data_IF_100829318876
#
_entry.id   IF_100829318876
#
_cell.length_a   1.000
_cell.length_b   1.000
_cell.length_c   1.000
_cell.angle_alpha   90.00
_cell.angle_beta   90.00
_cell.angle_gamma   90.00
#
_symmetry.space_group_name_H-M   'P 1'
#
loop_
_entity.id
_entity.type
_entity.pdbx_description
1 polymer ?
#
# COMPACT_ATOMS: atom_id res chain seq x y z
N UNK A 1 -14.55 22.42 7.32
CA UNK A 1 -14.84 23.05 5.74
C UNK A 1 -14.28 24.87 5.58
N UNK A 2 -14.92 25.48 6.55
CA UNK A 2 -14.69 26.84 6.37
C UNK A 2 -13.02 27.51 6.60
N UNK A 3 -12.61 26.62 7.43
CA UNK A 3 -11.38 26.52 7.32
C UNK A 3 -10.47 26.41 5.86
N UNK A 4 -11.20 25.52 5.33
CA UNK A 4 -10.80 25.49 4.04
C UNK A 4 -10.92 26.38 3.39
N UNK A 5 -12.11 27.00 2.97
CA UNK A 5 -12.45 28.17 2.14
C UNK A 5 -11.70 29.68 2.80
N UNK A 6 -11.55 29.64 3.84
CA UNK A 6 -10.48 30.74 4.48
C UNK A 6 -9.03 30.47 3.87
N UNK A 7 -8.65 29.43 4.16
CA UNK A 7 -7.53 28.98 3.50
C UNK A 7 -7.00 29.09 1.62
N UNK A 8 -7.88 28.42 0.95
CA UNK A 8 -7.79 28.49 -0.31
C UNK A 8 -8.70 28.51 -1.16
N UNK A 9 -10.07 29.05 -1.63
CA UNK A 9 -11.28 29.37 -1.98
C UNK A 9 -11.09 28.34 -3.18
N UNK A 10 -10.21 28.03 -4.23
CA UNK A 10 -10.28 27.27 -5.47
C UNK A 10 -9.91 25.68 -4.84
N UNK A 11 -9.56 25.28 -3.77
CA UNK A 11 -9.56 24.21 -3.40
C UNK A 11 -10.89 23.57 -2.70
N UNK A 12 -10.84 24.92 -1.94
CA UNK A 12 -12.63 24.25 -1.35
C UNK A 12 -13.59 24.39 -2.23
N UNK A 13 -13.51 24.94 -3.35
CA UNK A 13 -14.63 25.12 -4.63
C UNK A 13 -14.31 23.79 -5.45
N UNK A 14 -13.37 23.28 -6.02
CA UNK A 14 -13.22 21.86 -6.17
C UNK A 14 -13.41 20.64 -5.54
N UNK A 15 -13.25 20.76 -3.96
CA UNK A 15 -13.63 19.51 -3.18
C UNK A 15 -15.13 19.61 -3.17
N UNK A 16 -16.08 20.61 -3.15
CA UNK A 16 -17.01 20.69 -2.72
C UNK A 16 -17.39 20.31 -4.16
N UNK A 17 -17.29 20.43 -5.52
CA UNK A 17 -17.71 19.90 -6.37
C UNK A 17 -17.33 18.46 -7.08
N UNK A 18 -16.18 17.98 -6.36
CA UNK A 18 -15.92 16.72 -6.63
C UNK A 18 -17.18 16.04 -5.79
N UNK A 19 -17.73 16.34 -4.99
CA UNK A 19 -19.07 15.85 -4.05
C UNK A 19 -18.44 15.15 -2.61
N UNK A 20 -18.97 15.61 -1.44
CA UNK A 20 -18.46 15.45 0.12
C UNK A 20 -18.08 13.37 -0.02
N UNK A 21 -19.52 12.65 -0.77
CA UNK A 21 -19.16 11.36 -0.77
C UNK A 21 -17.88 10.75 -0.79
N UNK A 22 -17.35 11.34 -2.09
CA UNK A 22 -16.44 10.65 -2.47
C UNK A 22 -15.01 10.99 -1.27
N UNK A 23 -14.72 11.93 -0.23
CA UNK A 23 -13.80 12.45 0.41
C UNK A 23 -14.04 12.33 1.74
N UNK A 24 -15.24 12.70 2.30
CA UNK A 24 -15.81 12.71 3.70
C UNK A 24 -16.54 11.42 3.76
N UNK A 25 -15.77 11.02 5.08
CA UNK A 25 -16.32 9.28 5.66
C UNK A 25 -17.61 9.72 6.15
N UNK A 26 -18.43 10.85 6.94
CA UNK A 26 -19.60 11.26 7.03
C UNK A 26 -20.49 11.04 6.43
N UNK A 27 -20.42 11.32 4.84
CA UNK A 27 -20.95 11.79 3.70
C UNK A 27 -21.17 10.40 2.75
N UNK A 28 -20.00 9.45 3.10
CA UNK A 28 -19.75 8.61 2.20
C UNK A 28 -21.10 7.30 2.04
N UNK A 29 -21.67 7.47 1.14
CA UNK A 29 -22.99 6.30 1.41
C UNK A 29 -22.29 4.50 1.71
N UNK A 30 -21.11 4.03 0.75
CA UNK A 30 -19.88 3.44 0.83
C UNK A 30 -19.38 3.05 2.48
N UNK A 31 -19.72 1.70 2.88
CA UNK A 31 -19.23 1.75 4.14
C UNK A 31 -17.28 1.57 3.84
N UNK A 32 -16.76 2.48 4.41
CA UNK A 32 -15.12 2.23 3.94
C UNK A 32 -14.17 1.68 4.93
N UNK A 33 -14.97 1.67 6.48
CA UNK A 33 -13.99 0.47 7.36
C UNK A 33 -12.78 1.26 7.66
N UNK A 34 -12.82 2.84 7.77
CA UNK A 34 -11.44 3.21 8.12
C UNK A 34 -10.26 2.98 7.40
N UNK A 35 -10.79 2.94 5.90
CA UNK A 35 -9.79 2.92 5.13
C UNK A 35 -9.99 4.04 3.88
N UNK A 36 -9.54 5.28 4.05
CA UNK A 36 -9.06 6.11 2.89
C UNK A 36 -8.10 6.55 1.98
N UNK A 37 -7.65 5.16 2.07
CA UNK A 37 -6.16 5.12 1.28
C UNK A 37 -6.32 4.21 0.21
N UNK A 38 -5.33 4.84 -0.84
CA UNK A 38 -5.15 3.32 -2.30
C UNK A 38 -3.82 2.93 -1.25
N UNK A 39 -3.55 2.28 -0.09
CA UNK A 39 -2.46 1.50 0.35
C UNK A 39 -2.96 0.37 -0.04
N UNK A 40 -3.59 -0.34 -0.23
CA UNK A 40 -4.01 -2.13 -0.52
C UNK A 40 -3.75 -2.27 -2.21
N UNK A 41 -3.84 -1.34 -2.99
CA UNK A 41 -3.27 -1.33 -3.96
C UNK A 41 -2.26 -1.12 -4.39
N UNK A 42 -1.17 -0.45 -3.90
CA UNK A 42 0.34 -0.12 -3.64
C UNK A 42 0.79 -1.04 -3.03
N UNK A 43 0.71 -1.68 -1.88
CA UNK A 43 1.19 -2.82 -0.99
C UNK A 43 1.20 -4.05 -2.23
N UNK A 44 -0.07 -4.27 -2.44
CA UNK A 44 0.01 -5.39 -4.06
C UNK A 44 0.98 -5.09 -5.10
N UNK A 45 0.84 -3.65 -5.31
CA UNK A 45 1.88 -3.16 -6.83
C UNK A 45 2.96 -3.30 -5.97
N UNK A 46 3.65 -3.19 -5.43
CA UNK A 46 5.07 -3.49 -4.65
C UNK A 46 5.73 -5.14 -4.50
N UNK A 47 4.56 -5.82 -4.14
CA UNK A 47 4.17 -7.36 -4.02
C UNK A 47 4.69 -7.84 -5.48
N UNK A 48 4.07 -7.45 -6.54
CA UNK A 48 4.22 -7.31 -7.80
C UNK A 48 5.18 -6.64 -8.69
N UNK A 49 6.15 -6.40 -8.42
CA UNK A 49 7.28 -5.43 -9.28
C UNK A 49 8.31 -6.52 -9.50
N UNK A 50 8.70 -7.16 -9.06
CA UNK A 50 9.59 -8.24 -10.05
C UNK A 50 8.49 -9.21 -10.86
N UNK A 51 7.80 -9.28 -10.19
CA UNK A 51 6.84 -10.84 -11.31
C UNK A 51 6.17 -10.11 -12.12
N UNK A 52 6.03 -8.71 -12.27
CA UNK A 52 5.58 -8.43 -13.57
C UNK A 52 6.44 -8.14 -14.93
N UNK A 53 7.87 -8.52 -14.78
CA UNK A 53 8.62 -8.52 -15.80
C UNK A 53 8.83 -10.35 -16.09
N UNK A 54 8.45 -10.84 -15.72
CA UNK A 54 8.37 -12.57 -15.84
C UNK A 54 6.94 -12.69 -17.13
N UNK A 55 7.12 -14.21 -17.72
CA UNK A 55 6.41 -14.68 -18.18
C UNK A 55 4.78 -14.40 -18.21
N UNK A 56 3.90 -14.08 -18.91
CA UNK A 56 2.57 -14.45 -18.32
C UNK A 56 2.26 -15.64 -17.56
N UNK A 57 2.36 -16.39 -17.73
CA UNK A 57 1.99 -17.76 -17.06
C UNK A 57 3.39 -18.18 -15.95
N UNK A 58 4.24 -17.75 -15.59
CA UNK A 58 4.74 -17.42 -14.54
C UNK A 58 4.62 -16.16 -13.56
N UNK A 59 4.07 -15.08 -14.46
CA UNK A 59 3.37 -14.35 -13.32
C UNK A 59 2.21 -14.80 -12.59
N UNK A 60 1.40 -15.35 -13.50
CA UNK A 60 0.09 -15.82 -12.77
C UNK A 60 0.60 -17.11 -11.80
N UNK A 61 1.88 -17.92 -12.51
CA UNK A 61 1.73 -18.64 -10.63
C UNK A 61 2.43 -18.08 -9.77
N UNK A 62 3.47 -16.96 -10.00
CA UNK A 62 3.37 -16.39 -8.71
C UNK A 62 2.63 -15.66 -7.60
N UNK A 63 1.50 -15.14 -8.49
CA UNK A 63 0.57 -14.53 -7.95
C UNK A 63 -0.29 -15.81 -7.26
N UNK A 64 -0.78 -16.70 -7.73
CA UNK A 64 -1.28 -17.96 -7.29
C UNK A 64 -0.54 -18.24 -5.88
N UNK A 65 0.45 -19.17 -5.87
CA UNK A 65 1.24 -18.92 -4.79
C UNK A 65 1.52 -18.06 -3.52
N UNK A 66 1.54 -16.75 -4.26
CA UNK A 66 1.45 -15.59 -2.97
C UNK A 66 -0.21 -15.50 -2.59
N UNK A 67 -0.69 -15.75 -3.06
CA UNK A 67 -2.03 -15.77 -2.31
C UNK A 67 -2.56 -16.81 -2.11
N UNK A 68 -2.16 -18.37 -2.32
CA UNK A 68 -2.10 -19.18 -1.36
C UNK A 68 -1.60 -19.34 0.22
N UNK A 69 -0.22 -18.79 -0.01
CA UNK A 69 0.37 -18.21 1.09
C UNK A 69 0.06 -17.53 2.28
N UNK A 70 -0.88 -16.33 1.27
CA UNK A 70 -1.55 -15.38 2.34
C UNK A 70 -2.68 -15.94 3.23
N UNK A 71 -3.73 -16.32 2.04
CA UNK A 71 -4.65 -17.14 2.64
C UNK A 71 -4.62 -18.05 3.67
N UNK A 72 -3.50 -19.22 3.64
CA UNK A 72 -3.39 -19.90 4.94
C UNK A 72 -2.66 -19.22 5.61
N UNK A 73 -1.58 -18.34 5.46
CA UNK A 73 -1.05 -18.04 7.28
C UNK A 73 -1.88 -16.83 7.92
N UNK A 74 -3.02 -16.03 7.11
CA UNK A 74 -4.08 -15.52 7.72
C UNK A 74 -5.39 -16.23 8.02
N UNK A 75 -5.57 -17.82 7.85
CA UNK A 75 -6.06 -18.23 8.16
C UNK A 75 -6.09 -18.94 9.19
N UNK A 76 -4.92 -19.48 9.21
CA UNK A 76 -4.12 -20.36 10.46
C UNK A 76 -3.97 -18.85 11.63
N UNK A 77 -3.70 -17.65 11.44
CA UNK A 77 -3.15 -16.60 12.26
C UNK A 77 -4.97 -16.39 13.30
N UNK A 78 -5.90 -16.39 12.14
CA UNK A 78 -7.54 -15.80 12.54
C UNK A 78 -7.81 -16.96 13.72
N UNK A 79 -7.35 -18.38 13.12
CA UNK A 79 -8.12 -19.23 13.93
C UNK A 79 -6.83 -19.36 15.35
N UNK A 80 -5.78 -18.92 15.25
CA UNK A 80 -5.20 -18.81 16.73
C UNK A 80 -5.76 -17.43 17.44
N UNK A 81 -5.98 -16.95 16.99
CA UNK A 81 -6.90 -15.69 17.69
C UNK A 81 -7.56 -16.10 19.31
N UNK A 82 -6.90 -15.36 20.23
CA UNK A 82 -8.06 -16.25 21.38
C UNK A 82 -8.81 -14.88 21.47
N UNK A 83 -9.51 -13.84 20.93
CA UNK A 83 -10.34 -13.28 21.51
C UNK A 83 -11.47 -12.96 20.54
N UNK A 84 -12.73 -12.68 20.79
CA UNK A 84 -13.99 -12.91 19.83
C UNK A 84 -13.61 -11.87 18.81
N UNK A 85 -12.81 -10.77 19.07
CA UNK A 85 -13.15 -9.81 18.56
C UNK A 85 -11.10 -9.54 17.33
N UNK A 86 -11.36 -9.50 16.80
CA UNK A 86 -9.72 -9.67 16.00
C UNK A 86 -8.48 -8.67 16.65
N UNK A 87 -7.44 -9.37 16.75
CA UNK A 87 -6.61 -8.72 17.16
C UNK A 87 -6.39 -7.11 17.16
N UNK A 88 -6.68 -6.59 16.04
CA UNK A 88 -6.80 -4.99 15.51
C UNK A 88 -7.67 -4.41 16.68
N UNK A 89 -8.88 -4.99 16.26
CA UNK A 89 -10.42 -4.48 17.23
C UNK A 89 -9.97 -4.64 18.69
N UNK A 90 -9.32 -5.71 19.27
CA UNK A 90 -9.67 -5.68 20.42
C UNK A 90 -8.91 -4.84 21.69
N UNK A 91 -8.14 -4.49 21.02
CA UNK A 91 -7.61 -3.39 21.91
C UNK A 91 -7.97 -2.10 22.04
N UNK A 92 -8.87 -1.91 20.66
CA UNK A 92 -9.54 -0.83 20.60
C UNK A 92 -11.12 -0.89 21.60
N UNK A 93 -11.44 -1.72 22.10
CA UNK A 93 -12.57 -2.12 22.45
C UNK A 93 -12.11 -2.17 24.10
N UNK A 94 -11.27 -2.28 24.34
CA UNK A 94 -10.88 -2.47 25.74
C UNK A 94 -10.76 -0.50 26.28
N UNK A 95 -9.88 -0.17 25.34
CA UNK A 95 -9.87 1.55 25.57
C UNK A 95 -10.85 1.73 25.78
N UNK A 96 -11.97 1.39 24.95
CA UNK A 96 -13.58 2.06 25.35
C UNK A 96 -13.91 1.81 26.59
N UNK A 97 -13.86 0.50 26.74
CA UNK A 97 -14.68 0.16 28.16
C UNK A 97 -14.07 0.88 29.16
N UNK A 98 -12.17 0.72 29.42
CA UNK A 98 -12.40 1.81 29.98
C UNK A 98 -12.00 3.17 30.22
N UNK A 99 -12.64 3.50 29.45
CA UNK A 99 -13.96 4.95 29.22
C UNK A 99 -14.71 4.95 29.97
N UNK A 100 -15.61 3.82 29.46
CA UNK A 100 -16.94 3.69 29.72
C UNK A 100 -17.35 3.84 31.73
N UNK A 101 -16.51 3.20 32.49
CA UNK A 101 -15.91 3.06 33.50
C UNK A 101 -16.36 4.49 34.36
N UNK A 102 -15.97 5.54 33.78
CA UNK A 102 -16.26 6.75 34.56
C UNK A 102 -17.60 7.76 34.13
N UNK A 103 -18.41 6.82 33.54
CA UNK A 103 -19.61 7.55 32.77
C UNK A 103 -20.56 7.59 33.71
N UNK A 104 -21.89 7.87 34.03
CA UNK A 104 -22.89 8.14 34.40
C UNK A 104 -24.25 7.57 33.24
N UNK A 105 -24.96 6.52 33.69
CA UNK A 105 -25.87 6.42 32.36
C UNK A 105 -27.19 6.16 33.17
N UNK A 106 -28.25 7.28 32.83
CA UNK A 106 -29.67 7.67 32.63
C UNK A 106 -30.14 6.59 31.80
N UNK A 107 -31.01 5.44 31.97
CA UNK A 107 -31.80 4.79 30.97
C UNK A 107 -33.36 6.45 30.59
N UNK A 108 -33.33 5.54 29.73
CA UNK A 108 -34.67 6.72 29.19
C UNK A 108 -35.80 5.89 28.71
N UNK A 109 -34.95 4.94 28.18
CA UNK A 109 -36.06 3.96 27.78
C UNK A 109 -35.81 2.90 27.25
N UNK A 110 -35.98 1.56 27.35
CA UNK A 110 -35.81 0.16 27.21
C UNK A 110 -34.31 -0.07 26.58
N UNK A 111 -34.13 1.18 24.96
CA UNK A 111 -33.46 0.74 24.61
C UNK A 111 -32.10 2.73 24.39
N UNK A 112 -32.62 3.00 25.00
CA UNK A 112 -32.33 4.39 25.04
C UNK A 112 -31.96 5.05 26.37
N UNK A 113 -30.74 5.56 26.52
CA UNK A 113 -29.62 6.04 27.19
C UNK A 113 -29.19 7.03 26.90
N UNK A 114 -29.29 7.66 28.00
CA UNK A 114 -28.60 9.26 28.31
C UNK A 114 -27.67 8.84 29.14
N UNK A 115 -26.15 9.30 28.86
CA UNK A 115 -24.82 8.63 29.01
C UNK A 115 -24.12 10.16 29.76
N UNK A 116 -23.50 10.44 30.85
CA UNK A 116 -22.94 11.91 31.23
C UNK A 116 -21.72 11.92 31.53
N UNK A 117 -20.73 12.66 31.18
CA UNK A 117 -19.48 12.70 31.49
C UNK A 117 -19.00 13.92 31.17
N UNK A 118 -18.18 14.90 32.89
CA UNK A 118 -17.92 15.80 32.86
C UNK A 118 -18.67 17.03 32.00
N UNK A 119 -19.70 17.60 32.61
CA UNK A 119 -21.07 17.86 31.84
C UNK A 119 -21.35 17.86 30.79
N UNK A 120 -21.13 16.89 29.65
CA UNK A 120 -21.57 16.60 28.53
C UNK A 120 -22.57 15.36 28.68
N UNK A 121 -23.41 15.01 27.60
CA UNK A 121 -24.89 14.48 27.86
C UNK A 121 -24.54 14.21 26.01
N UNK A 122 -24.94 12.62 25.74
CA UNK A 122 -24.69 12.02 24.73
C UNK A 122 -26.27 10.91 25.02
N UNK A 123 -26.82 10.66 23.92
CA UNK A 123 -27.68 10.35 23.84
C UNK A 123 -27.31 9.15 22.88
N UNK A 124 -27.82 7.23 23.73
CA UNK A 124 -27.46 6.05 22.63
C UNK A 124 -28.70 5.33 22.74
N UNK A 125 -28.76 5.18 21.38
CA UNK A 125 -29.45 4.01 21.08
C UNK A 125 -29.01 2.35 20.86
N UNK A 126 -29.35 1.44 22.05
CA UNK A 126 -28.57 -0.01 21.32
C UNK A 126 -29.13 -0.79 20.58
N UNK A 127 -30.30 -0.58 20.23
CA UNK A 127 -30.91 -1.45 19.05
C UNK A 127 -30.83 -0.75 17.42
N UNK A 128 -30.79 0.51 17.57
CA UNK A 128 -30.51 0.99 16.09
C UNK A 128 -28.64 1.19 16.32
N UNK A 129 -28.30 0.85 17.05
CA UNK A 129 -26.82 1.14 17.11
C UNK A 129 -26.14 2.18 16.87
N UNK A 130 -26.69 3.63 17.59
CA UNK A 130 -26.32 4.89 17.03
C UNK A 130 -26.59 5.48 18.26
N UNK A 131 -25.43 6.70 18.42
CA UNK A 131 -24.96 7.75 19.40
C UNK A 131 -25.23 8.42 18.79
N UNK A 132 -25.17 10.45 19.65
CA UNK A 132 -25.25 11.54 19.07
C UNK A 132 -23.68 11.73 18.97
N UNK A 133 -22.74 10.88 19.73
CA UNK A 133 -21.08 11.03 19.52
C UNK A 133 -20.87 10.78 17.55
N UNK A 134 -21.76 10.39 17.13
CA UNK A 134 -21.61 9.40 15.70
C UNK A 134 -20.59 8.37 15.59
N UNK A 135 -19.69 8.60 16.72
CA UNK A 135 -18.97 6.95 16.44
C UNK A 135 -19.34 5.98 16.44
N UNK A 136 -20.03 5.72 16.96
CA UNK A 136 -21.00 3.89 16.83
C UNK A 136 -21.36 3.90 15.78
N UNK A 137 -22.38 5.03 14.58
CA UNK A 137 -22.63 4.53 13.33
C UNK A 137 -21.76 4.62 12.25
N UNK A 138 -20.48 5.35 12.77
CA UNK A 138 -19.30 5.81 11.64
C UNK A 138 -18.63 4.41 11.70
N UNK A 139 -18.05 4.25 12.81
CA UNK A 139 -17.10 2.77 12.86
C UNK A 139 -18.10 1.64 12.80
N UNK A 140 -19.55 1.52 13.20
CA UNK A 140 -19.96 0.21 13.32
C UNK A 140 -19.55 -0.34 14.35
N UNK A 141 -18.62 0.09 15.23
CA UNK A 141 -18.02 -0.27 16.40
C UNK A 141 -18.24 0.35 17.78
N UNK A 142 -18.77 -0.24 18.79
CA UNK A 142 -19.55 0.72 19.98
C UNK A 142 -18.70 1.65 20.38
N UNK A 143 -18.73 2.84 20.75
CA UNK A 143 -18.15 3.51 20.89
C UNK A 143 -18.52 3.72 22.69
N UNK A 144 -17.90 4.55 23.44
CA UNK A 144 -17.45 4.49 25.02
C UNK A 144 -18.66 4.61 25.52
N UNK A 145 -19.74 5.59 24.94
CA UNK A 145 -20.79 5.75 25.59
C UNK A 145 -21.69 4.29 25.71
N UNK A 146 -22.11 4.08 24.23
CA UNK A 146 -22.39 2.63 24.05
C UNK A 146 -22.23 1.85 24.70
N UNK A 147 -20.94 1.48 25.17
CA UNK A 147 -20.67 0.45 26.37
C UNK A 147 -20.85 0.71 27.33
N UNK A 148 -20.96 2.27 27.70
CA UNK A 148 -21.59 2.48 28.95
C UNK A 148 -23.03 1.80 29.16
N UNK A 149 -23.72 2.27 28.19
CA UNK A 149 -25.34 2.08 28.12
C UNK A 149 -25.18 0.26 28.40
N UNK A 150 -24.43 -0.99 27.58
CA UNK A 150 -24.53 -2.31 27.37
C UNK A 150 -24.17 -2.48 28.42
N UNK A 151 -23.30 -2.18 29.11
CA UNK A 151 -22.64 -2.74 31.15
C UNK A 151 -24.40 -2.24 31.61
N UNK A 152 -24.96 -0.97 31.96
CA UNK A 152 -26.24 -1.28 32.36
C UNK A 152 -27.37 -2.15 31.73
N UNK A 153 -27.26 -2.56 30.64
CA UNK A 153 -28.43 -3.75 30.16
C UNK A 153 -27.62 -5.00 30.46
N UNK A 154 -26.09 -5.27 31.20
CA UNK A 154 -25.82 -6.69 30.90
C UNK A 154 -25.50 -7.28 29.43
N UNK A 155 -25.36 -6.24 28.48
CA UNK A 155 -25.79 -6.74 27.37
C UNK A 155 -24.00 -7.44 26.97
N UNK A 156 -23.56 -8.48 26.05
CA UNK A 156 -22.47 -8.16 25.48
C UNK A 156 -21.86 -7.31 24.55
N UNK A 157 -20.74 -6.95 24.75
CA UNK A 157 -20.00 -5.58 23.69
C UNK A 157 -20.57 -6.38 22.10
N UNK A 158 -19.48 -7.43 22.22
CA UNK A 158 -19.36 -8.07 21.29
C UNK A 158 -20.61 -8.07 20.13
N UNK A 159 -22.02 -8.41 20.62
CA UNK A 159 -22.99 -7.89 19.90
C UNK A 159 -23.53 -6.91 19.06
N UNK A 160 -23.11 -5.90 19.61
CA UNK A 160 -23.11 -4.81 18.93
C UNK A 160 -22.18 -4.26 17.57
N UNK A 161 -21.02 -5.21 17.77
CA UNK A 161 -20.09 -5.14 17.29
C UNK A 161 -20.46 -5.69 15.30
N UNK A 162 -19.93 -4.61 14.65
CA UNK A 162 -20.08 -5.56 12.94
C UNK A 162 -19.46 -6.30 13.00
N UNK A 163 -19.70 -7.52 12.02
CA UNK A 163 -19.21 -9.11 11.56
C UNK A 163 -17.70 -8.97 11.59
N UNK A 164 -17.48 -7.50 10.60
CA UNK A 164 -16.18 -7.46 10.04
C UNK A 164 -14.98 -7.74 10.86
N UNK A 165 -15.55 -7.17 12.52
CA UNK A 165 -14.24 -7.00 13.74
C UNK A 165 -14.39 -8.47 14.42
N UNK A 166 -15.08 -9.63 14.05
CA UNK A 166 -15.56 -11.01 15.18
C UNK A 166 -14.23 -11.68 14.14
N UNK A 167 -13.66 -12.35 14.66
CA UNK A 167 -12.41 -13.46 14.39
C UNK A 167 -13.33 -14.52 13.74
N UNK A 168 -14.96 -14.70 13.79
CA UNK A 168 -15.37 -16.42 12.95
C UNK A 168 -15.07 -15.51 11.18
N UNK A 169 -16.05 -14.20 11.39
CA UNK A 169 -16.20 -13.72 10.14
C UNK A 169 -14.29 -13.73 9.10
N UNK A 170 -13.31 -13.73 10.74
CA UNK A 170 -11.76 -13.71 9.55
C UNK A 170 -11.57 -14.80 9.22
N UNK A 171 -12.08 -15.69 9.90
CA UNK A 171 -11.75 -17.17 9.70
C UNK A 171 -12.85 -17.46 8.58
N UNK A 172 -14.02 -17.20 8.24
CA UNK A 172 -14.65 -16.92 6.86
C UNK A 172 -14.06 -16.68 5.58
N UNK A 173 -13.39 -15.71 5.68
CA UNK A 173 -13.25 -14.71 5.09
C UNK A 173 -11.47 -15.47 4.13
N UNK A 174 -10.92 -16.63 5.31
CA UNK A 174 -9.96 -17.21 4.39
C UNK A 174 -10.24 -18.40 4.69
N UNK A 175 -11.13 -18.72 4.31
CA UNK A 175 -11.68 -20.09 4.72
C UNK A 175 -11.34 -21.27 3.46
N UNK A 176 -11.44 -20.77 2.07
CA UNK A 176 -11.42 -21.10 0.75
C UNK A 176 -10.17 -21.39 0.19
N UNK A 177 -9.32 -22.34 0.15
CA UNK A 177 -7.87 -22.78 0.07
C UNK A 177 -8.17 -22.58 -1.13
N UNK A 178 -6.74 -21.35 -1.80
CA UNK A 178 -6.40 -21.18 -3.23
C UNK A 178 -5.65 -22.91 -3.69
N UNK A 179 -6.17 -23.61 -4.33
CA UNK A 179 -6.06 -24.93 -5.27
C UNK A 179 -4.47 -24.91 -5.86
N UNK A 180 -3.72 -25.51 -5.73
CA UNK A 180 -2.73 -25.48 -6.66
C UNK A 180 -2.91 -25.91 -8.04
N UNK A 181 -2.48 -25.68 -9.41
CA UNK A 181 -2.66 -25.74 -10.73
C UNK A 181 -1.73 -27.13 -10.77
N UNK A 182 -2.97 -28.87 -11.19
CA UNK A 182 -2.13 -30.11 -11.58
C UNK A 182 -1.48 -29.59 -12.87
N UNK A 183 -0.59 -31.09 -12.75
CA UNK A 183 0.46 -30.58 -13.98
C UNK A 183 -0.24 -30.62 -15.52
N UNK A 184 0.17 -30.15 -16.30
CA UNK A 184 -0.51 -29.84 -17.79
C UNK A 184 -0.66 -31.21 -18.20
N UNK A 185 -0.46 -32.39 -18.16
CA UNK A 185 -0.89 -33.57 -19.04
C UNK A 185 -1.74 -33.75 -18.06
N UNK A 186 -2.54 -33.76 -16.81
CA UNK A 186 -3.80 -33.84 -16.38
C UNK A 186 -5.11 -33.25 -16.56
N UNK A 187 -4.83 -32.27 -17.27
CA UNK A 187 -5.78 -30.90 -17.70
C UNK A 187 -6.65 -31.77 -19.08
N UNK A 188 -7.81 -31.52 -18.13
CA UNK A 188 -8.97 -31.72 -19.92
C UNK A 188 -8.93 -30.34 -20.11
N UNK A 189 -8.60 -29.86 -21.14
CA UNK A 189 -8.45 -29.03 -21.76
C UNK A 189 -9.92 -28.87 -23.39
N UNK A 190 -11.06 -28.05 -22.89
CA UNK A 190 -12.38 -28.39 -23.99
C UNK A 190 -11.93 -28.15 -25.49
N UNK A 191 -12.55 -28.46 -26.26
CA UNK A 191 -12.28 -28.17 -27.70
C UNK A 191 -12.08 -26.58 -28.47
N UNK A 192 -13.31 -26.15 -27.24
CA UNK A 192 -13.45 -24.67 -27.77
C UNK A 192 -11.89 -23.91 -27.70
N UNK A 193 -11.55 -24.09 -26.54
CA UNK A 193 -10.32 -23.52 -26.21
C UNK A 193 -9.16 -24.16 -26.77
N UNK A 194 -9.08 -25.31 -27.27
CA UNK A 194 -8.02 -26.17 -27.52
C UNK A 194 -7.73 -25.63 -28.95
N UNK A 195 -9.01 -24.91 -29.65
CA UNK A 195 -9.04 -24.46 -30.72
C UNK A 195 -8.94 -23.19 -31.13
N UNK A 196 -8.61 -22.47 -30.13
CA UNK A 196 -8.05 -21.07 -30.00
C UNK A 196 -6.51 -20.67 -30.79
N UNK A 197 -6.60 -19.97 -32.06
CA UNK A 197 -5.08 -19.68 -32.02
C UNK A 197 -5.04 -18.25 -31.30
N UNK A 198 -3.99 -18.30 -30.34
CA UNK A 198 -3.63 -16.85 -29.75
C UNK A 198 -2.46 -16.87 -30.26
N UNK A 199 -2.48 -15.24 -31.16
CA UNK A 199 -1.52 -14.83 -32.04
C UNK A 199 -0.80 -13.52 -30.85
N UNK A 200 0.44 -13.27 -31.20
CA UNK A 200 1.26 -12.24 -30.36
C UNK A 200 0.66 -11.26 -30.73
N UNK A 201 0.37 -10.43 -29.59
CA UNK A 201 0.49 -8.73 -29.70
C UNK A 201 1.12 -8.20 -30.83
N UNK A 202 0.58 -7.04 -32.45
CA UNK A 202 0.67 -6.64 -32.89
C UNK A 202 1.64 -5.31 -32.45
N UNK A 203 1.39 -5.33 -31.35
CA UNK A 203 1.97 -3.72 -30.75
C UNK A 203 3.51 -3.69 -30.69
N UNK A 204 4.38 -2.82 -30.99
CA UNK A 204 5.94 -2.66 -30.99
C UNK A 204 5.92 -1.85 -29.70
N UNK A 205 6.60 -2.64 -29.02
CA UNK A 205 6.97 -2.32 -27.38
C UNK A 205 7.67 -0.17 -27.93
N UNK A 206 7.32 0.65 -27.12
CA UNK A 206 7.90 2.06 -27.26
C UNK A 206 9.52 2.00 -26.88
N UNK A 207 10.25 2.54 -28.05
CA UNK A 207 11.80 2.69 -27.57
C UNK A 207 12.17 3.38 -26.20
N UNK A 208 12.47 2.97 -25.63
CA UNK A 208 13.54 3.04 -24.06
C UNK A 208 13.21 1.94 -22.77
N UNK A 209 13.88 2.44 -21.97
CA UNK A 209 13.57 1.53 -20.55
C UNK A 209 12.16 1.75 -20.01
N UNK A 210 11.58 0.92 -19.93
CA UNK A 210 10.09 0.58 -19.09
C UNK A 210 10.40 1.20 -18.00
N UNK A 211 9.42 2.06 -17.39
CA UNK A 211 10.19 2.64 -15.99
C UNK A 211 9.65 1.59 -15.09
N UNK A 212 10.56 1.49 -14.00
CA UNK A 212 10.13 0.36 -12.78
C UNK A 212 9.66 1.46 -12.09
N UNK A 213 9.07 2.52 -11.92
CA UNK A 213 8.45 2.96 -10.73
C UNK A 213 7.87 4.39 -11.42
N UNK A 214 6.38 4.62 -10.24
CA UNK A 214 5.72 5.95 -10.70
C UNK A 214 6.93 7.07 -10.16
N UNK A 215 6.68 8.42 -11.27
CA UNK A 215 6.88 9.65 -11.15
C UNK A 215 6.69 9.95 -9.73
N UNK A 216 7.34 10.01 -8.70
CA UNK A 216 7.33 10.50 -7.55
C UNK A 216 6.98 11.94 -7.58
N UNK A 217 5.45 12.23 -6.61
CA UNK A 217 5.67 13.27 -6.41
C UNK A 217 6.55 14.88 -6.02
N UNK A 218 6.92 16.01 -6.59
CA UNK A 218 7.76 16.91 -6.04
C UNK A 218 7.91 17.01 -3.91
N UNK A 219 6.79 16.40 -3.61
CA UNK A 219 6.74 16.50 -2.31
C UNK A 219 7.46 15.11 -1.62
N UNK A 220 7.90 14.39 -2.17
CA UNK A 220 8.38 12.81 -2.15
C UNK A 220 10.12 12.77 -2.16
N UNK A 221 10.38 13.80 -2.85
CA UNK A 221 11.35 14.15 -3.19
C UNK A 221 12.51 14.50 -2.14
N UNK A 222 13.26 13.81 -1.20
CA UNK A 222 14.34 13.86 -0.27
C UNK A 222 15.58 13.83 -1.00
N UNK A 223 15.65 14.63 -2.24
CA UNK A 223 17.05 14.90 -2.37
C UNK A 223 17.98 15.75 -1.42
N UNK A 224 18.66 15.00 -0.63
CA UNK A 224 19.53 14.98 -0.07
C UNK A 224 20.99 14.54 -0.89
N UNK A 225 21.38 15.98 -1.82
CA UNK A 225 22.01 16.23 -2.97
C UNK A 225 23.74 15.96 -2.38
N UNK A 226 23.91 14.74 -2.63
CA UNK A 226 25.67 14.06 -1.94
C UNK A 226 26.54 15.66 -3.00
N UNK A 227 27.59 15.99 -2.35
CA UNK A 227 28.68 16.73 -3.21
C UNK A 227 29.17 15.84 -3.62
N UNK A 228 29.50 16.05 -5.14
CA UNK A 228 30.47 15.42 -6.58
C UNK A 228 31.75 15.09 -5.72
N UNK A 229 32.51 16.32 -5.12
CA UNK A 229 33.76 16.06 -4.87
C UNK A 229 33.79 15.28 -3.77
N UNK A 230 33.31 15.23 -2.64
CA UNK A 230 33.75 14.79 -1.28
C UNK A 230 32.75 13.43 -0.59
N UNK A 231 32.02 13.50 -1.72
CA UNK A 231 30.49 12.61 -1.52
C UNK A 231 29.63 12.69 -0.17
N UNK A 232 29.72 13.54 0.81
CA UNK A 232 29.05 14.04 1.53
C UNK A 232 27.79 15.08 1.66
N UNK A 233 26.81 14.99 2.22
CA UNK A 233 25.27 15.42 2.16
C UNK A 233 25.34 16.81 2.36
N UNK A 234 24.86 17.45 2.20
CA UNK A 234 23.98 19.09 2.74
C UNK A 234 25.00 20.33 2.45
N UNK A 235 26.06 20.47 1.05
CA UNK A 235 26.25 21.68 0.63
C UNK A 235 26.82 20.79 -1.14
N UNK A 236 27.19 21.63 -1.80
CA UNK A 236 27.03 21.50 -3.53
C UNK A 236 28.40 21.35 -3.55
N UNK A 237 29.40 20.93 -4.85
CA UNK A 237 31.26 20.56 -5.03
C UNK A 237 31.34 22.33 -4.98
N UNK A 238 30.62 23.22 -5.35
CA UNK A 238 30.90 24.59 -5.41
C UNK A 238 31.48 25.23 -4.60
N UNK A 239 31.10 24.68 -2.84
CA UNK A 239 30.67 25.11 -1.97
C UNK A 239 31.66 24.00 -1.26
N UNK A 240 32.42 23.02 -1.72
CA UNK A 240 33.29 21.67 -0.83
C UNK A 240 34.57 22.49 -0.47
N UNK A 241 34.45 22.86 0.59
CA UNK A 241 35.47 23.16 1.56
C UNK A 241 36.90 21.45 1.72
N UNK A 242 36.07 20.74 1.24
CA UNK A 242 36.45 19.05 1.68
C UNK A 242 37.68 19.15 0.52
N UNK A 243 38.79 18.36 0.66
CA UNK A 243 39.71 18.32 -0.05
C UNK A 243 39.15 16.45 -1.55
N UNK A 244 39.13 17.09 -2.83
CA UNK A 244 38.76 16.05 -3.62
C UNK A 244 39.04 14.59 -3.33
N UNK A 245 38.06 13.50 -3.59
CA UNK A 245 38.53 12.73 -3.64
C UNK A 245 39.47 11.39 -4.08
N UNK A 246 40.72 10.73 -3.09
CA UNK A 246 42.10 10.34 -3.92
C UNK A 246 41.23 9.13 -4.43
N UNK A 247 41.34 8.80 -5.85
CA UNK A 247 40.95 7.67 -6.18
C UNK A 247 41.87 6.75 -6.45
N UNK A 248 42.09 6.41 -5.44
CA UNK A 248 42.89 4.68 -4.98
C UNK A 248 42.30 3.28 -5.43
N UNK A 249 41.20 3.49 -7.04
CA UNK A 249 41.09 2.16 -7.29
C UNK A 249 41.97 1.56 -8.17
N UNK A 250 42.13 -0.07 -7.80
CA UNK A 250 42.79 -0.87 -8.11
C UNK A 250 43.11 -0.56 -9.75
N UNK A 251 43.76 0.09 -10.23
CA UNK A 251 44.69 -0.25 -11.80
C UNK A 251 44.51 -1.23 -12.21
N UNK A 252 43.73 -1.87 -12.67
CA UNK A 252 43.65 -3.34 -13.10
C UNK A 252 44.39 -3.40 -14.75
N UNK A 253 45.44 -3.36 -14.57
CA UNK A 253 46.42 -3.77 -15.91
C UNK A 253 45.75 -4.72 -16.70
N UNK A 254 44.50 -4.26 -18.02
CA UNK A 254 44.39 -5.01 -18.69
C UNK A 254 45.35 -5.72 -19.59
N UNK A 255 45.22 -7.21 -19.63
CA UNK A 255 46.06 -7.89 -20.98
C UNK A 255 46.39 -7.59 -22.44
N UNK A 256 47.60 -7.47 -22.30
CA UNK A 256 47.30 -6.68 -24.28
C UNK A 256 46.44 -7.28 -25.10
N UNK A 257 46.47 -8.38 -25.14
CA UNK A 257 45.06 -8.81 -25.67
C UNK A 257 43.82 -8.70 -26.44
N UNK A 258 43.19 -8.43 -25.05
CA UNK A 258 42.19 -7.51 -24.74
C UNK A 258 41.64 -5.96 -24.98
N UNK A 259 43.19 -5.29 -24.67
CA UNK A 259 42.98 -4.00 -25.33
C UNK A 259 42.95 -3.54 -27.09
N UNK A 260 41.96 -2.76 -26.92
CA UNK A 260 41.11 -2.28 -28.32
C UNK A 260 42.43 -1.98 -28.67
N UNK A 261 42.79 -2.31 -30.40
CA UNK A 261 43.38 -2.16 -31.52
C UNK A 261 43.51 -0.78 -31.83
N UNK A 262 43.68 0.45 -32.68
CA UNK A 262 43.00 0.97 -33.52
C UNK A 262 43.00 0.28 -35.10
N UNK A 263 41.93 0.52 -35.67
CA UNK A 263 41.64 0.46 -36.88
C UNK A 263 42.23 0.51 -38.04
N UNK A 264 42.82 1.40 -38.00
CA UNK A 264 44.04 1.73 -38.84
C UNK A 264 45.41 1.31 -38.97
N UNK A 265 46.05 1.36 -37.80
CA UNK A 265 47.32 1.01 -37.75
C UNK A 265 47.38 0.04 -36.88
N UNK A 266 46.79 -0.58 -36.40
CA UNK A 266 46.48 -1.65 -35.03
C UNK A 266 47.35 -1.64 -34.01
N UNK A 267 47.35 -0.49 -33.35
CA UNK A 267 48.07 -0.21 -32.49
C UNK A 267 47.45 0.09 -30.97
N UNK A 268 48.37 -0.64 -29.83
CA UNK A 268 47.33 -0.23 -28.66
C UNK A 268 47.34 1.67 -28.01
N UNK A 269 46.31 1.64 -27.53
CA UNK A 269 46.65 2.91 -26.71
C UNK A 269 46.15 4.11 -27.50
N UNK A 270 45.44 4.28 -28.38
CA UNK A 270 44.23 5.21 -29.17
C UNK A 270 43.28 4.77 -30.22
N UNK A 271 42.29 5.55 -30.49
CA UNK A 271 41.42 5.43 -31.43
C UNK A 271 41.10 5.63 -32.79
N UNK A 272 40.35 5.08 -33.81
CA UNK A 272 40.25 5.44 -35.24
C UNK A 272 40.92 7.34 -35.63
N UNK A 273 40.44 8.21 -34.57
CA UNK A 273 39.65 9.21 -34.28
C UNK A 273 40.93 10.38 -34.34
N UNK A 274 42.12 9.80 -33.25
CA UNK A 274 43.21 9.56 -32.85
C UNK A 274 44.34 9.42 -33.30
N UNK A 275 44.20 8.63 -34.33
CA UNK A 275 45.53 7.79 -35.33
C UNK A 275 46.08 8.80 -35.64
N UNK A 276 48.13 8.79 -35.74
CA UNK A 276 48.84 9.29 -36.32
C UNK A 276 48.76 9.01 -37.86
N UNK A 277 48.65 8.09 -38.40
CA UNK A 277 48.36 7.75 -39.51
C UNK A 277 46.92 7.79 -40.17
N UNK A 278 46.43 8.54 -39.45
CA UNK A 278 44.74 8.53 -40.08
C UNK A 278 44.85 9.02 -41.58
N UNK A 279 46.03 10.10 -41.82
CA UNK A 279 45.62 10.96 -43.07
C UNK A 279 46.50 10.50 -44.12
N UNK A 280 47.57 9.16 -43.80
CA UNK A 280 47.78 8.08 -45.14
C UNK A 280 47.59 6.92 -45.34
N UNK A 281 45.72 6.93 -44.96
CA UNK A 281 45.34 5.78 -45.34
C UNK A 281 44.32 6.35 -46.67
N UNK A 282 44.54 7.68 -47.23
CA UNK A 282 44.03 8.51 -48.21
C UNK A 282 44.78 8.44 -49.18
N UNK A 283 45.28 7.33 -50.44
CA UNK A 283 45.61 7.42 -51.39
C UNK A 283 45.14 5.78 -51.95
#
# INVERSE_FOLDING_TARGET
>A
MEELHRLHKGAFEYAIAAGPHKWSRVHCPQRRYRLMTTNVAECINSCLKFARQLPMMTLAEFIRNMLQKWFHDRHAAARSMRHQLTDAAHPVILKRVEKCNYMTVNPVDWNIFSVKLKGNQWTVNLHSKTCTCNKFQMDHFPCSHALAAARERNLDYTSLCADYYKRETLIDAYSVPIMPVGHPSSWVVPSDIASRVVLNPKSKRQSGRPMEGRHALSSERTTTQSCRRCGQSGHNSRRCSNPPMVNEGPSISVPDEYRRKCSICHSIGHNKQTCPEKDSAVE
#
